data_IF_396237728150
#
_entry.id   IF_396237728150
#
_cell.length_a   1.000
_cell.length_b   1.000
_cell.length_c   1.000
_cell.angle_alpha   90.00
_cell.angle_beta   90.00
_cell.angle_gamma   90.00
#
_symmetry.space_group_name_H-M   'P 1'
#
loop_
_entity.id
_entity.type
_entity.pdbx_description
1 polymer ?
#
# COMPACT_ATOMS: atom_id res chain seq x y z
N UNK A 1 -10.90 -12.70 -24.47
CA UNK A 1 -9.46 -12.40 -25.13
C UNK A 1 -9.20 -13.87 -25.61
N UNK A 2 -9.25 -13.92 -26.74
CA UNK A 2 -8.55 -15.44 -27.26
C UNK A 2 -7.07 -15.59 -27.00
N UNK A 3 -6.75 -16.88 -26.38
CA UNK A 3 -5.46 -17.13 -25.68
C UNK A 3 -5.10 -18.21 -27.18
N UNK A 4 -4.12 -17.46 -27.53
CA UNK A 4 -3.28 -18.40 -28.84
C UNK A 4 -2.10 -19.79 -27.82
N UNK A 5 -3.32 -20.59 -28.82
CA UNK A 5 -2.47 -21.76 -28.84
C UNK A 5 -3.24 -22.67 -27.70
N UNK A 6 -3.64 -23.61 -27.93
CA UNK A 6 -4.53 -24.99 -27.12
C UNK A 6 -3.08 -26.15 -26.68
N UNK A 7 -1.65 -25.51 -26.36
CA UNK A 7 -0.90 -26.85 -25.80
C UNK A 7 -0.28 -26.64 -24.49
N UNK A 8 -0.77 -27.84 -23.54
CA UNK A 8 -0.58 -27.06 -22.40
C UNK A 8 1.48 -28.27 -22.45
N UNK A 9 1.80 -26.80 -21.49
CA UNK A 9 2.98 -26.96 -21.48
C UNK A 9 3.73 -27.87 -20.71
N UNK A 10 2.87 -28.92 -20.09
CA UNK A 10 3.42 -29.83 -19.48
C UNK A 10 3.47 -31.23 -20.17
N UNK A 11 2.20 -31.33 -20.41
CA UNK A 11 2.21 -32.08 -22.00
C UNK A 11 3.13 -32.14 -22.78
N UNK A 12 3.42 -31.15 -23.37
CA UNK A 12 4.43 -30.96 -24.42
C UNK A 12 5.73 -31.54 -24.47
N UNK A 13 6.38 -31.09 -23.02
CA UNK A 13 7.32 -31.85 -22.19
C UNK A 13 7.84 -33.39 -22.92
N UNK A 14 6.57 -34.25 -22.28
CA UNK A 14 6.54 -35.52 -22.36
C UNK A 14 6.35 -35.87 -23.75
N UNK A 15 6.04 -34.91 -25.08
CA UNK A 15 5.91 -35.93 -26.29
C UNK A 15 4.80 -36.47 -26.65
N UNK A 16 3.85 -35.52 -25.98
CA UNK A 16 2.40 -36.36 -26.41
C UNK A 16 1.56 -34.62 -26.68
N UNK A 17 0.94 -35.13 -27.99
CA UNK A 17 0.25 -34.43 -28.59
C UNK A 17 -1.48 -34.26 -27.82
N UNK A 18 -1.28 -33.37 -27.01
CA UNK A 18 -2.60 -33.38 -26.06
C UNK A 18 -3.41 -31.76 -27.24
N UNK A 19 -4.65 -32.28 -27.70
CA UNK A 19 -5.04 -31.54 -28.41
C UNK A 19 -6.31 -30.99 -27.14
N UNK A 20 -6.08 -29.90 -26.80
CA UNK A 20 -7.22 -29.50 -25.88
C UNK A 20 -8.35 -29.07 -26.41
N UNK A 21 -9.54 -29.45 -26.65
CA UNK A 21 -10.76 -28.98 -27.23
C UNK A 21 -10.97 -27.78 -26.35
N UNK A 22 -11.17 -26.73 -26.47
CA UNK A 22 -12.04 -25.73 -26.04
C UNK A 22 -13.59 -25.99 -25.45
N UNK A 23 -14.04 -26.07 -24.47
CA UNK A 23 -15.70 -26.03 -24.45
C UNK A 23 -16.24 -24.87 -24.09
N UNK A 24 -16.71 -24.42 -24.84
CA UNK A 24 -18.20 -22.98 -24.17
C UNK A 24 -18.59 -23.39 -23.31
N UNK A 25 -19.24 -24.56 -23.69
CA UNK A 25 -20.23 -24.69 -22.33
C UNK A 25 -19.39 -24.76 -20.74
N UNK A 26 -18.09 -25.47 -21.00
CA UNK A 26 -17.24 -24.96 -19.63
C UNK A 26 -17.01 -23.39 -19.35
N UNK A 27 -16.90 -22.98 -19.93
CA UNK A 27 -16.69 -20.87 -20.51
C UNK A 27 -17.87 -20.21 -19.47
N UNK A 28 -18.82 -20.82 -20.09
CA UNK A 28 -20.63 -20.72 -19.74
C UNK A 28 -20.49 -20.63 -18.01
N UNK A 29 -20.36 -22.31 -17.77
CA UNK A 29 -20.59 -22.21 -16.26
C UNK A 29 -19.58 -22.08 -15.22
N UNK A 30 -18.19 -21.60 -15.88
CA UNK A 30 -17.08 -21.10 -15.12
C UNK A 30 -17.29 -19.71 -15.17
N UNK A 31 -17.98 -18.97 -16.05
CA UNK A 31 -18.44 -17.44 -16.45
C UNK A 31 -19.69 -17.38 -15.25
N UNK A 32 -20.88 -18.55 -15.06
CA UNK A 32 -21.22 -18.15 -13.94
C UNK A 32 -21.67 -18.59 -12.85
N UNK A 33 -20.26 -19.00 -12.18
CA UNK A 33 -19.39 -19.67 -10.89
C UNK A 33 -19.19 -18.01 -10.06
N UNK A 34 -20.17 -17.42 -9.59
CA UNK A 34 -19.66 -16.43 -8.86
C UNK A 34 -19.17 -16.72 -7.35
N UNK A 35 -18.53 -16.08 -6.85
CA UNK A 35 -18.09 -16.04 -5.28
C UNK A 35 -18.29 -14.65 -5.02
N UNK A 36 -18.66 -14.77 -3.00
CA UNK A 36 -18.67 -13.39 -2.57
C UNK A 36 -17.68 -12.98 -2.24
N UNK A 37 -17.16 -11.65 -2.04
CA UNK A 37 -15.51 -10.86 -1.65
C UNK A 37 -15.21 -11.33 -0.22
N UNK A 38 -14.06 -12.03 -0.31
CA UNK A 38 -13.86 -12.15 1.30
C UNK A 38 -13.78 -10.90 2.10
N UNK A 39 -13.90 -9.90 1.26
CA UNK A 39 -13.66 -8.76 2.05
C UNK A 39 -15.19 -7.98 2.43
N UNK A 40 -16.41 -8.60 2.68
CA UNK A 40 -17.36 -8.37 2.77
C UNK A 40 -17.76 -8.06 4.20
N UNK A 41 -16.79 -8.41 5.04
CA UNK A 41 -17.17 -7.88 6.51
C UNK A 41 -16.48 -6.41 6.64
N UNK A 42 -15.38 -5.86 5.05
CA UNK A 42 -14.88 -5.11 5.54
C UNK A 42 -15.86 -4.10 4.33
N UNK A 43 -17.01 -4.06 3.66
CA UNK A 43 -18.14 -3.81 3.41
C UNK A 43 -18.23 -3.78 1.79
N UNK A 44 -17.31 -4.66 1.08
CA UNK A 44 -17.51 -4.99 -0.28
C UNK A 44 -18.91 -5.82 -0.30
N UNK A 45 -19.59 -5.38 -1.17
CA UNK A 45 -20.73 -6.23 -1.39
C UNK A 45 -20.51 -7.06 -3.33
N UNK A 46 -19.71 -6.92 -3.71
CA UNK A 46 -19.37 -7.72 -5.16
C UNK A 46 -19.15 -9.14 -4.97
N UNK A 47 -20.07 -9.45 -5.96
CA UNK A 47 -20.26 -11.05 -6.55
C UNK A 47 -19.31 -11.45 -7.89
N UNK A 48 -18.16 -11.98 -7.28
CA UNK A 48 -16.98 -12.06 -8.67
C UNK A 48 -17.05 -13.30 -9.40
N UNK A 49 -16.99 -13.73 -10.26
CA UNK A 49 -16.61 -14.65 -11.13
C UNK A 49 -15.24 -15.26 -10.92
N UNK A 50 -15.20 -16.40 -10.45
CA UNK A 50 -14.23 -17.36 -10.29
C UNK A 50 -13.20 -17.21 -10.38
N UNK A 51 -12.88 -16.96 -11.74
CA UNK A 51 -11.79 -16.75 -12.45
C UNK A 51 -11.08 -15.39 -12.77
N UNK A 52 -12.05 -14.35 -11.28
CA UNK A 52 -11.26 -13.14 -11.27
C UNK A 52 -11.18 -12.64 -9.93
N UNK A 53 -11.47 -13.36 -8.86
CA UNK A 53 -11.78 -13.60 -7.59
C UNK A 53 -10.27 -13.08 -7.00
N UNK A 54 -9.05 -13.44 -7.76
CA UNK A 54 -7.79 -13.05 -7.65
C UNK A 54 -7.62 -11.94 -8.01
N UNK A 55 -8.22 -11.54 -9.13
CA UNK A 55 -7.58 -9.95 -9.28
C UNK A 55 -8.14 -9.40 -8.45
N UNK A 56 -9.95 -9.16 -8.39
CA UNK A 56 -10.69 -8.68 -7.47
C UNK A 56 -9.53 -8.32 -6.11
N UNK A 57 -9.68 -9.32 -5.55
CA UNK A 57 -8.48 -9.32 -4.03
C UNK A 57 -7.49 -8.17 -3.95
N UNK A 58 -6.54 -8.28 -5.46
CA UNK A 58 -5.57 -7.56 -5.25
C UNK A 58 -6.08 -5.90 -5.64
N UNK A 59 -7.07 -5.99 -6.25
CA UNK A 59 -7.74 -4.66 -6.34
C UNK A 59 -8.61 -4.28 -5.55
N UNK A 60 -9.12 -4.81 -4.59
CA UNK A 60 -10.04 -4.11 -3.65
C UNK A 60 -9.97 -3.37 -2.72
N UNK A 61 -11.02 -2.39 -2.63
CA UNK A 61 -10.65 -0.68 -2.20
C UNK A 61 -11.22 -1.34 -0.62
N UNK A 62 -11.95 -2.05 -0.07
CA UNK A 62 -12.63 -2.83 1.23
C UNK A 62 -11.29 -3.48 1.36
N UNK A 63 -10.13 -3.96 0.93
CA UNK A 63 -8.77 -4.67 1.00
C UNK A 63 -8.46 -4.10 2.42
N UNK A 64 -8.16 -5.15 3.62
CA UNK A 64 -7.86 -4.66 4.65
C UNK A 64 -6.52 -4.30 4.48
N UNK A 65 -5.30 -3.40 5.60
CA UNK A 65 -4.50 -3.07 5.37
C UNK A 65 -3.65 -4.23 6.11
N UNK A 66 -2.37 -4.54 6.20
CA UNK A 66 -1.91 -5.78 6.98
C UNK A 66 -0.74 -4.79 8.04
N UNK A 67 -0.48 -5.64 9.26
CA UNK A 67 0.73 -4.59 9.72
C UNK A 67 2.03 -5.23 9.46
N UNK A 68 3.00 -4.24 9.08
CA UNK A 68 4.08 -4.65 8.67
C UNK A 68 5.24 -5.65 9.72
N UNK A 69 5.16 -5.18 10.73
CA UNK A 69 5.75 -5.91 12.09
C UNK A 69 5.73 -7.33 11.76
N UNK A 70 7.42 -8.10 11.90
CA UNK A 70 6.97 -9.45 11.60
C UNK A 70 6.08 -9.87 12.93
N UNK A 71 5.49 -11.21 12.56
CA UNK A 71 4.46 -12.06 13.21
C UNK A 71 3.08 -11.77 14.09
N UNK A 72 3.02 -9.86 13.34
CA UNK A 72 1.75 -9.44 13.71
C UNK A 72 0.59 -9.95 12.79
N UNK A 73 -0.33 -10.50 13.02
CA UNK A 73 -1.78 -11.24 12.06
C UNK A 73 -2.37 -9.98 12.05
N UNK A 74 -2.35 -8.51 12.78
CA UNK A 74 -2.98 -7.28 12.71
C UNK A 74 -3.36 -7.01 11.22
N UNK A 75 -4.79 -7.07 10.69
CA UNK A 75 -5.75 -6.77 9.62
C UNK A 75 -6.62 -5.94 9.15
N UNK A 76 -6.46 -4.79 9.10
CA UNK A 76 -8.00 -3.72 9.55
C UNK A 76 -7.72 -2.23 8.40
N UNK A 77 -8.81 -2.25 8.20
CA UNK A 77 -8.70 -1.16 7.05
C UNK A 77 -7.36 0.16 7.34
N UNK A 78 -7.33 1.18 6.51
CA UNK A 78 -6.22 2.23 7.07
C UNK A 78 -6.43 2.71 8.24
N UNK A 79 -7.43 3.48 8.31
CA UNK A 79 -7.72 4.60 9.79
C UNK A 79 -7.41 3.41 10.53
N UNK A 80 -7.69 2.48 10.87
CA UNK A 80 -7.49 1.10 12.33
C UNK A 80 -6.22 0.84 12.51
N UNK A 81 -5.36 0.79 11.47
CA UNK A 81 -4.13 0.69 11.31
C UNK A 81 -2.76 1.52 12.03
N UNK A 82 -3.12 2.92 11.53
CA UNK A 82 -2.51 3.85 12.44
C UNK A 82 -2.74 3.80 14.03
N UNK A 83 -3.59 3.89 14.56
CA UNK A 83 -3.66 3.90 16.00
C UNK A 83 -2.89 2.28 16.72
N UNK A 84 -3.15 1.34 15.63
CA UNK A 84 -2.58 -0.07 16.30
C UNK A 84 -1.00 0.04 15.83
N UNK A 85 -0.67 0.31 15.34
CA UNK A 85 1.02 0.66 15.04
C UNK A 85 1.30 1.79 16.25
N UNK A 86 1.08 2.42 16.31
CA UNK A 86 1.13 3.85 17.67
C UNK A 86 1.37 2.67 18.95
N UNK A 87 -0.08 2.24 19.06
CA UNK A 87 -0.12 1.62 20.74
C UNK A 87 0.46 0.64 20.88
N UNK A 88 0.42 -0.30 19.58
CA UNK A 88 0.70 -2.15 19.94
C UNK A 88 2.59 -1.65 19.78
N UNK A 89 2.72 -1.22 18.52
CA UNK A 89 4.36 -1.38 18.43
C UNK A 89 5.09 -0.29 18.96
N UNK A 90 4.61 0.46 19.57
CA UNK A 90 5.30 2.18 19.93
C UNK A 90 5.71 2.71 18.79
N UNK A 91 5.12 3.02 17.66
CA UNK A 91 6.12 3.16 16.70
C UNK A 91 5.50 5.02 16.63
N UNK A 92 6.95 5.93 16.93
CA UNK A 92 7.15 6.97 16.88
C UNK A 92 6.12 7.68 15.59
N UNK A 93 5.38 8.72 16.10
CA UNK A 93 3.88 9.35 15.33
C UNK A 93 5.13 10.80 15.16
N UNK A 94 4.94 11.63 13.93
CA UNK A 94 5.30 12.63 13.53
C UNK A 94 4.36 13.46 12.62
N UNK A 95 3.61 14.33 13.31
CA UNK A 95 3.29 15.15 12.65
C UNK A 95 3.83 16.46 11.70
N UNK A 96 3.16 16.28 10.50
CA UNK A 96 3.91 17.36 9.30
C UNK A 96 2.66 17.80 8.39
N UNK A 97 2.65 19.22 9.34
CA UNK A 97 1.65 20.59 9.16
C UNK A 97 1.16 20.73 7.72
N UNK A 98 1.52 20.14 6.51
CA UNK A 98 1.42 20.41 5.20
C UNK A 98 1.81 19.64 4.14
N UNK A 99 1.52 19.28 2.89
CA UNK A 99 2.25 18.11 1.68
C UNK A 99 3.36 19.28 1.66
N UNK A 100 4.44 18.80 1.03
CA UNK A 100 5.45 19.81 0.39
C UNK A 100 6.19 20.60 1.45
N UNK A 101 5.67 20.95 2.89
CA UNK A 101 6.56 21.37 3.73
C UNK A 101 8.13 20.49 4.09
N UNK A 102 9.27 20.83 4.09
CA UNK A 102 10.45 20.36 4.88
C UNK A 102 10.30 19.80 5.99
N UNK A 103 10.18 18.93 6.45
CA UNK A 103 10.28 17.90 7.91
C UNK A 103 11.86 16.94 8.05
N UNK A 104 12.40 18.17 9.16
CA UNK A 104 13.51 17.60 9.32
C UNK A 104 13.82 16.54 10.72
N UNK A 105 13.61 14.74 10.47
CA UNK A 105 13.61 14.15 11.31
C UNK A 105 15.32 13.99 11.76
N UNK A 106 15.73 13.70 12.86
CA UNK A 106 17.08 12.52 13.69
C UNK A 106 16.34 10.84 13.81
N UNK A 107 16.65 10.15 12.91
CA UNK A 107 16.34 8.52 13.15
C UNK A 107 17.92 7.76 13.70
N UNK A 108 17.58 7.27 15.10
CA UNK A 108 18.48 6.50 14.96
C UNK A 108 18.54 4.67 13.91
N UNK A 109 19.55 4.40 14.02
CA UNK A 109 19.39 3.29 13.56
C UNK A 109 18.81 2.05 13.78
N UNK A 110 18.59 1.78 15.52
CA UNK A 110 18.70 0.54 15.57
C UNK A 110 16.99 1.06 16.59
N UNK A 111 15.82 1.61 16.02
CA UNK A 111 14.21 1.89 16.41
C UNK A 111 13.46 1.61 15.52
N UNK A 112 11.99 1.25 15.93
CA UNK A 112 11.14 0.73 14.91
C UNK A 112 10.73 1.78 14.01
N UNK A 113 10.28 1.59 12.94
CA UNK A 113 9.55 2.08 12.25
C UNK A 113 8.91 3.03 12.38
N UNK A 114 8.64 3.59 11.52
CA UNK A 114 7.99 5.79 12.31
C UNK A 114 6.56 5.89 11.66
N UNK A 115 5.94 6.37 11.94
CA UNK A 115 4.30 7.10 11.48
C UNK A 115 4.34 8.59 10.96
N UNK A 116 4.69 8.96 9.55
CA UNK A 116 4.28 10.19 9.06
C UNK A 116 2.81 10.55 8.85
N UNK A 117 2.71 11.78 9.92
CA UNK A 117 1.08 11.95 9.37
C UNK A 117 0.71 13.04 8.82
N UNK A 118 0.31 13.34 7.87
CA UNK A 118 0.32 14.78 6.68
C UNK A 118 -1.32 14.92 7.18
N UNK A 119 -1.54 16.26 7.90
CA UNK A 119 -2.53 16.79 8.01
C UNK A 119 -2.34 18.22 7.45
N UNK A 120 -3.67 18.51 7.11
CA UNK A 120 -4.06 20.30 7.49
C UNK A 120 -4.41 20.65 8.46
N UNK A 121 -3.31 21.10 8.84
CA UNK A 121 -3.97 22.14 10.38
C UNK A 121 -5.02 22.74 9.75
N UNK A 122 -6.66 22.37 10.16
CA UNK A 122 -7.57 23.19 10.33
C UNK A 122 -7.58 24.58 11.09
N UNK A 123 -7.02 25.70 10.70
CA UNK A 123 -7.41 27.25 11.49
C UNK A 123 -8.47 26.85 12.04
N UNK A 124 -8.96 26.55 13.22
CA UNK A 124 -10.00 27.24 14.20
C UNK A 124 -10.66 28.25 13.60
N UNK A 125 -11.46 28.15 12.18
CA UNK A 125 -12.22 29.33 12.45
C UNK A 125 -13.65 29.26 12.94
N UNK A 126 -13.09 30.52 14.41
CA UNK A 126 -14.15 30.53 14.96
C UNK A 126 -15.43 31.17 14.00
N UNK A 127 -16.55 30.61 13.25
CA UNK A 127 -17.19 31.51 12.54
C UNK A 127 -18.79 30.55 13.01
N UNK A 128 -19.68 30.89 13.97
CA UNK A 128 -21.18 30.21 13.87
C UNK A 128 -21.71 30.77 12.45
N UNK A 129 -22.00 29.17 11.74
CA UNK A 129 -23.64 29.34 11.08
C UNK A 129 -23.85 27.61 10.85
N UNK A 130 -24.89 27.61 11.52
CA UNK A 130 -25.61 26.04 11.29
C UNK A 130 -25.93 25.65 9.54
N UNK A 131 -25.27 25.09 9.43
CA UNK A 131 -25.90 23.79 7.71
C UNK A 131 -26.09 22.17 8.43
N UNK A 132 -27.00 22.01 8.76
CA UNK A 132 -27.38 20.37 8.33
C UNK A 132 -27.38 20.26 6.88
N UNK A 133 -26.68 19.05 6.49
CA UNK A 133 -27.09 17.81 5.88
C UNK A 133 -26.18 17.73 4.25
N UNK A 134 -25.16 17.39 4.39
CA UNK A 134 -24.28 16.78 3.35
C UNK A 134 -23.82 15.37 4.23
N UNK A 135 -24.21 14.46 4.28
CA UNK A 135 -23.95 13.38 4.30
C UNK A 135 -22.62 12.52 3.05
N UNK A 136 -21.38 12.15 3.10
CA UNK A 136 -20.30 11.73 2.14
C UNK A 136 -19.39 12.72 1.53
N UNK A 137 -19.05 13.95 1.81
CA UNK A 137 -18.30 14.34 1.57
C UNK A 137 -16.77 13.78 2.69
N UNK A 138 -16.18 13.00 1.66
CA UNK A 138 -14.92 12.24 2.27
C UNK A 138 -14.38 13.36 2.41
N UNK A 139 -13.75 13.95 3.97
CA UNK A 139 -12.98 15.37 4.69
C UNK A 139 -11.74 14.32 4.00
N UNK A 140 -10.86 15.40 3.74
CA UNK A 140 -9.86 14.58 3.39
C UNK A 140 -8.86 14.22 4.79
N UNK A 141 -8.89 12.90 4.66
CA UNK A 141 -8.21 11.91 5.92
C UNK A 141 -6.76 12.63 5.87
N UNK A 142 -6.24 12.84 7.11
CA UNK A 142 -4.43 12.74 6.92
C UNK A 142 -3.78 11.85 6.04
N UNK A 143 -3.03 12.34 5.62
CA UNK A 143 -2.36 10.86 4.71
C UNK A 143 -1.26 10.79 5.62
N UNK A 144 -1.44 9.34 5.28
CA UNK A 144 -0.52 8.52 6.47
C UNK A 144 0.64 7.87 5.68
N UNK A 145 1.96 8.31 5.86
CA UNK A 145 3.42 7.96 5.54
C UNK A 145 3.97 6.88 6.30
N UNK A 146 4.98 6.11 6.37
CA UNK A 146 5.64 4.71 6.54
C UNK A 146 7.52 5.59 6.73
N UNK A 147 8.17 5.54 7.75
CA UNK A 147 9.36 5.48 7.11
C UNK A 147 10.34 4.73 7.77
N UNK A 148 10.71 3.99 6.79
CA UNK A 148 11.55 2.59 7.30
C UNK A 148 12.61 2.67 6.94
N UNK A 149 13.31 2.21 8.11
CA UNK A 149 14.82 2.19 8.24
C UNK A 149 15.49 0.36 7.83
N UNK A 150 16.14 0.04 7.19
CA UNK A 150 17.01 -1.14 6.75
C UNK A 150 18.04 -1.69 6.89
N UNK A 151 18.92 -1.93 8.18
CA UNK A 151 20.29 -2.22 7.33
C UNK A 151 20.71 -3.34 6.33
N UNK A 152 21.30 -2.52 5.43
CA UNK A 152 21.69 -3.55 4.29
C UNK A 152 23.27 -3.40 3.93
N UNK A 153 24.12 -4.82 4.66
CA UNK A 153 25.77 -4.59 5.20
C UNK A 153 26.14 -3.28 5.85
N UNK A 154 26.87 -2.61 5.29
CA UNK A 154 27.46 -1.64 5.27
C UNK A 154 26.87 -0.69 5.26
N UNK A 155 25.56 -0.29 4.68
CA UNK A 155 24.77 1.10 4.43
C UNK A 155 23.02 0.63 5.40
N UNK A 156 22.45 1.62 5.09
CA UNK A 156 21.32 1.71 5.76
C UNK A 156 20.09 2.23 4.51
N UNK A 157 19.43 1.54 4.25
CA UNK A 157 18.31 1.66 3.32
C UNK A 157 16.92 2.77 4.46
N UNK A 158 16.75 3.76 3.57
CA UNK A 158 15.60 3.97 4.26
C UNK A 158 14.38 3.81 2.65
N UNK A 159 13.33 4.36 3.57
CA UNK A 159 12.03 4.06 2.31
C UNK A 159 10.91 4.91 3.23
N UNK A 160 10.14 6.03 2.09
CA UNK A 160 8.76 6.21 2.86
C UNK A 160 8.21 5.68 1.74
N UNK A 161 6.87 5.18 2.46
CA UNK A 161 5.75 4.70 1.58
C UNK A 161 4.51 5.52 2.23
N UNK A 162 3.26 5.93 1.21
CA UNK A 162 2.18 6.02 1.66
C UNK A 162 1.05 4.99 2.22
N UNK A 163 0.80 4.92 3.54
CA UNK A 163 -0.56 3.73 3.83
C UNK A 163 -1.91 3.97 3.23
N UNK A 164 -1.95 2.98 2.12
CA UNK A 164 -3.43 3.15 1.45
C UNK A 164 -4.31 1.64 1.89
N UNK A 165 -5.46 1.75 1.09
CA UNK A 165 -6.24 0.47 0.51
C UNK A 165 -5.62 0.63 -0.99
N UNK A 166 -5.94 -1.01 -1.38
CA UNK A 166 -5.33 -1.03 -2.87
C UNK A 166 -5.51 -0.59 -3.86
N UNK A 167 -7.21 -0.26 -3.72
CA UNK A 167 -7.68 0.29 -4.68
C UNK A 167 -8.04 1.66 -4.89
N UNK A 168 -8.00 2.62 -3.76
CA UNK A 168 -8.02 3.82 -4.08
C UNK A 168 -7.29 4.52 -4.56
N UNK A 169 -8.13 5.02 -5.63
CA UNK A 169 -7.20 6.01 -6.51
C UNK A 169 -7.04 7.12 -5.37
N UNK A 170 -6.16 7.61 -4.73
CA UNK A 170 -5.99 8.51 -4.29
C UNK A 170 -4.81 9.49 -4.33
N UNK A 171 -4.88 10.28 -3.97
CA UNK A 171 -3.74 11.47 -4.19
C UNK A 171 -2.56 10.43 -4.45
N UNK A 172 -1.41 11.25 -6.02
CA UNK A 172 -0.35 11.04 -5.92
C UNK A 172 0.76 11.77 -5.27
N UNK A 173 1.38 10.87 -4.33
CA UNK A 173 2.30 11.73 -3.08
C UNK A 173 3.63 11.39 -4.13
N UNK A 174 5.05 12.40 -4.26
CA UNK A 174 6.15 12.57 -4.56
C UNK A 174 6.91 12.80 -3.26
N UNK A 175 7.64 11.89 -2.53
CA UNK A 175 8.53 11.86 -1.72
C UNK A 175 9.59 12.13 -2.11
N UNK A 176 10.28 13.18 -1.60
CA UNK A 176 11.97 13.83 -1.49
C UNK A 176 12.47 13.38 -0.34
N UNK A 177 13.48 12.40 -0.50
CA UNK A 177 14.24 12.00 0.88
C UNK A 177 15.86 12.23 0.95
N UNK A 178 16.38 12.99 1.27
CA UNK A 178 18.04 13.41 1.87
C UNK A 178 18.22 12.80 3.40
N UNK A 179 19.29 12.00 3.06
CA UNK A 179 19.94 11.93 4.24
C UNK A 179 21.48 11.69 4.78
N UNK A 180 21.22 12.66 6.24
CA UNK A 180 22.93 12.56 6.31
C UNK A 180 23.39 11.84 7.40
N UNK A 181 23.98 10.70 6.78
CA UNK A 181 24.78 9.43 7.78
C UNK A 181 25.74 11.05 8.68
N UNK A 182 26.05 10.80 10.04
CA UNK A 182 27.46 10.46 10.32
C UNK A 182 28.35 9.89 10.19
N UNK A 183 29.53 10.56 9.93
CA UNK A 183 30.92 10.06 9.12
C UNK A 183 30.96 8.84 10.47
N UNK A 184 30.79 7.85 9.79
CA UNK A 184 31.75 6.31 10.39
C UNK A 184 32.86 6.93 11.01
N UNK A 185 33.23 6.61 12.24
CA UNK A 185 35.02 7.06 12.62
C UNK A 185 35.04 5.17 12.06
N UNK A 186 35.66 5.83 10.74
CA UNK A 186 36.69 4.64 9.98
C UNK A 186 36.86 5.10 8.85
N UNK A 187 38.07 6.00 8.53
CA UNK A 187 39.10 6.31 7.37
C UNK A 187 38.21 5.97 6.02
N UNK A 188 37.30 6.77 5.46
CA UNK A 188 37.60 6.76 3.74
C UNK A 188 36.73 7.46 3.32
N UNK A 189 36.50 8.19 2.46
CA UNK A 189 35.84 8.58 1.16
C UNK A 189 34.25 9.38 1.33
N UNK A 190 34.12 10.69 1.52
CA UNK A 190 32.15 10.83 1.60
C UNK A 190 31.71 10.56 0.02
N UNK A 191 30.83 10.22 -0.24
CA UNK A 191 29.57 9.57 -1.35
C UNK A 191 28.38 9.95 -1.18
N UNK A 192 28.17 10.97 -1.62
CA UNK A 192 26.82 11.49 -1.66
C UNK A 192 26.05 10.12 -2.48
N UNK A 193 25.57 9.23 -1.82
CA UNK A 193 24.61 8.35 -2.91
C UNK A 193 23.06 9.15 -2.60
N UNK A 194 22.60 9.76 -3.73
CA UNK A 194 20.97 10.27 -4.12
C UNK A 194 20.53 9.01 -4.62
N UNK A 195 19.60 8.09 -4.31
CA UNK A 195 18.59 7.10 -5.04
C UNK A 195 17.40 8.19 -4.99
N UNK A 196 17.07 8.81 -6.00
CA UNK A 196 15.83 9.09 -6.65
C UNK A 196 14.96 7.56 -6.69
N UNK A 197 14.05 7.32 -5.62
CA UNK A 197 13.22 6.10 -6.34
C UNK A 197 11.78 6.80 -6.91
N UNK A 198 11.85 6.58 -8.14
CA UNK A 198 10.92 7.17 -9.73
C UNK A 198 9.83 5.47 -9.72
N UNK A 199 8.82 5.77 -8.63
CA UNK A 199 7.70 4.62 -8.77
C UNK A 199 7.44 4.99 -10.67
N UNK A 200 7.39 4.14 -11.44
CA UNK A 200 6.44 4.19 -12.54
C UNK A 200 5.25 4.78 -12.67
N UNK A 201 5.11 5.63 -13.37
CA UNK A 201 4.04 6.59 -13.82
C UNK A 201 3.33 5.30 -15.51
N UNK A 202 2.71 5.05 -15.23
CA UNK A 202 1.80 4.41 -16.27
C UNK A 202 0.67 4.99 -17.03
N UNK A 203 0.84 5.13 -18.33
CA UNK A 203 -0.10 6.00 -19.15
C UNK A 203 -1.05 6.44 -19.35
#
# INVERSE_FOLDING_TARGET
MKLPINACRTCRDHGAASDYALCPGLDVFYGDLHLPCPYEQFGCRSYIPYYRAASHQSACEHAPCLCPEPGCAFAAPPPALLPHLAAAHCWPVHKIPRYGAIHSLRVPASVPDRLLVVGEEQQEEEDDDEEEGKDDAEAERPAVFVLSLRERGAATAVSVACVRANARAGPQYKCVLWAKAPARALACAWRRTCQAARLPARP
#
